data_IF_777277460715
#
_entry.id   IF_777277460715
#
_cell.length_a   1.000
_cell.length_b   1.000
_cell.length_c   1.000
_cell.angle_alpha   90.00
_cell.angle_beta   90.00
_cell.angle_gamma   90.00
#
_symmetry.space_group_name_H-M   'P 1'
#
loop_
_entity.id
_entity.type
_entity.pdbx_description
1 polymer ?
#
# COMPACT_ATOMS: atom_id res chain seq x y z
N UNK A 1 -15.19 9.55 17.48
CA UNK A 1 -13.93 9.45 18.18
C UNK A 1 -13.09 10.79 17.44
N UNK A 2 -12.74 11.65 18.48
CA UNK A 2 -12.45 13.02 17.90
C UNK A 2 -11.25 12.97 17.36
N UNK A 3 -11.20 13.35 16.13
CA UNK A 3 -10.20 13.20 15.10
C UNK A 3 -8.86 14.37 15.48
N UNK A 4 -8.91 15.02 16.12
CA UNK A 4 -7.53 15.82 17.34
C UNK A 4 -6.75 14.31 18.30
N UNK A 5 -7.85 13.57 19.14
CA UNK A 5 -7.22 12.63 19.69
C UNK A 5 -6.65 12.21 19.00
N UNK A 6 -6.74 11.07 17.85
CA UNK A 6 -6.08 10.32 17.25
C UNK A 6 -4.77 10.96 16.45
N UNK A 7 -4.68 11.89 16.00
CA UNK A 7 -3.82 12.58 15.52
C UNK A 7 -2.90 12.83 16.62
N UNK A 8 -3.43 13.28 17.79
CA UNK A 8 -2.47 13.49 19.36
C UNK A 8 -1.37 12.19 19.75
N UNK A 9 -1.80 11.04 19.13
CA UNK A 9 -1.10 9.90 19.26
C UNK A 9 -0.14 8.99 17.77
N UNK A 10 -1.05 9.30 17.01
CA UNK A 10 -0.44 8.91 15.41
C UNK A 10 -0.79 9.86 14.77
N UNK A 11 0.73 9.63 14.10
CA UNK A 11 0.93 10.63 12.63
C UNK A 11 -0.04 10.06 11.44
N UNK A 12 0.50 8.03 11.29
CA UNK A 12 0.79 7.70 10.24
C UNK A 12 -1.03 7.13 9.88
N UNK A 13 -1.72 7.17 11.46
CA UNK A 13 -3.63 6.60 11.59
C UNK A 13 -4.04 7.55 10.52
N UNK A 14 -4.89 7.37 9.63
CA UNK A 14 -5.98 7.78 8.82
C UNK A 14 -7.72 7.20 9.22
N UNK A 15 -7.94 8.41 9.67
CA UNK A 15 -9.47 8.16 10.52
C UNK A 15 -10.36 7.61 8.90
N UNK A 16 -10.72 6.25 9.26
CA UNK A 16 -12.02 5.69 7.99
C UNK A 16 -13.32 6.69 8.75
N UNK A 17 -13.95 7.45 7.98
CA UNK A 17 -15.29 8.06 8.14
C UNK A 17 -16.44 7.44 7.55
N UNK A 18 -17.23 6.76 8.41
CA UNK A 18 -18.81 6.41 7.52
C UNK A 18 -19.48 7.46 6.61
N UNK A 19 -18.97 9.03 6.54
CA UNK A 19 -19.67 9.56 6.46
C UNK A 19 -19.41 9.82 4.44
N UNK A 20 -18.21 9.60 4.50
CA UNK A 20 -17.74 9.83 3.08
C UNK A 20 -18.26 8.97 2.04
N UNK A 21 -18.55 8.69 0.77
CA UNK A 21 -19.43 7.39 0.00
C UNK A 21 -17.80 6.34 -0.52
N UNK A 22 -16.75 6.97 -1.18
CA UNK A 22 -15.81 5.66 -0.65
C UNK A 22 -14.86 4.90 0.12
N UNK A 23 -15.53 5.48 1.50
CA UNK A 23 -14.97 4.62 2.59
C UNK A 23 -16.46 3.92 3.16
N UNK A 24 -17.63 4.08 2.52
CA UNK A 24 -18.59 3.10 2.78
C UNK A 24 -18.43 1.87 2.04
N UNK A 25 -18.24 2.54 0.62
CA UNK A 25 -18.12 1.27 -0.55
C UNK A 25 -17.20 0.32 -0.52
N UNK A 26 -15.70 1.04 0.36
CA UNK A 26 -14.90 0.05 0.52
C UNK A 26 -15.22 -1.07 1.86
N UNK A 27 -15.80 -0.44 2.48
CA UNK A 27 -16.20 -1.48 3.69
C UNK A 27 -17.33 -2.86 3.18
N UNK A 28 -18.15 -2.26 2.07
CA UNK A 28 -19.13 -2.84 1.51
C UNK A 28 -18.08 -4.48 0.51
N UNK A 29 -17.40 -3.53 -0.31
CA UNK A 29 -16.07 -4.29 -0.74
C UNK A 29 -15.14 -5.30 -0.10
N UNK A 30 -14.39 -4.78 1.35
CA UNK A 30 -13.95 -6.05 1.73
C UNK A 30 -14.82 -6.72 2.41
N UNK A 31 -16.46 -6.52 2.65
CA UNK A 31 -17.05 -7.78 3.03
C UNK A 31 -17.83 -8.47 2.13
N UNK A 32 -18.07 -7.83 1.16
CA UNK A 32 -18.94 -8.84 -0.22
C UNK A 32 -17.30 -10.05 -0.48
N UNK A 33 -16.04 -9.37 -0.45
CA UNK A 33 -15.06 -10.17 -1.34
C UNK A 33 -14.46 -11.02 -0.15
N UNK A 34 -14.93 -10.95 1.44
CA UNK A 34 -14.87 -11.88 2.64
C UNK A 34 -15.66 -12.80 2.35
N UNK A 35 -17.17 -12.43 2.42
CA UNK A 35 -18.52 -13.35 2.45
C UNK A 35 -18.22 -14.61 0.44
N UNK A 36 -18.03 -13.58 -0.18
CA UNK A 36 -17.62 -14.21 -1.31
C UNK A 36 -16.67 -15.46 -1.19
N UNK A 37 -15.66 -15.09 -0.66
CA UNK A 37 -14.27 -15.98 -0.70
C UNK A 37 -14.42 -17.08 0.52
N UNK A 38 -14.83 -16.83 1.60
CA UNK A 38 -15.34 -17.66 2.49
C UNK A 38 -16.34 -19.04 1.97
N UNK A 39 -17.08 -17.98 1.32
CA UNK A 39 -18.53 -19.14 0.78
C UNK A 39 -17.89 -20.02 -0.31
N UNK A 40 -16.97 -19.54 -1.07
CA UNK A 40 -16.19 -20.32 -1.73
C UNK A 40 -15.05 -21.56 -1.77
N UNK A 41 -14.52 -21.18 -0.29
CA UNK A 41 -13.97 -22.14 0.72
C UNK A 41 -14.52 -22.82 1.21
N UNK A 42 -15.72 -22.88 1.63
CA UNK A 42 -16.76 -23.82 2.31
C UNK A 42 -17.01 -24.55 0.62
N UNK A 43 -17.33 -24.38 -0.44
CA UNK A 43 -17.89 -25.32 -1.77
C UNK A 43 -17.31 -25.89 -1.81
N UNK A 44 -15.53 -25.51 -2.38
CA UNK A 44 -14.38 -25.69 -2.68
C UNK A 44 -13.64 -27.52 -2.31
N UNK A 45 -13.40 -26.74 -0.99
CA UNK A 45 -12.59 -27.81 -0.17
C UNK A 45 -13.16 -28.59 1.31
N UNK A 46 -14.28 -28.61 1.22
CA UNK A 46 -15.12 -29.16 2.01
C UNK A 46 -14.78 -29.23 3.53
N UNK A 47 -14.32 -27.74 3.97
CA UNK A 47 -13.81 -27.33 4.95
C UNK A 47 -14.45 -26.49 6.26
N UNK A 48 -14.07 -26.99 7.44
CA UNK A 48 -14.96 -26.44 8.44
C UNK A 48 -15.44 -24.45 8.31
N UNK A 49 -16.75 -24.07 9.08
CA UNK A 49 -16.83 -22.84 9.04
C UNK A 49 -15.79 -21.79 9.90
N UNK A 50 -14.95 -22.10 10.49
CA UNK A 50 -13.64 -21.32 11.14
C UNK A 50 -12.54 -21.41 9.87
N UNK A 51 -12.19 -22.14 9.08
CA UNK A 51 -11.20 -21.86 7.88
C UNK A 51 -12.41 -21.35 6.80
N UNK A 52 -13.03 -21.29 6.50
CA UNK A 52 -13.87 -20.20 6.19
C UNK A 52 -13.68 -19.10 6.39
N UNK A 53 -14.06 -18.70 7.48
CA UNK A 53 -14.23 -16.96 8.10
C UNK A 53 -12.66 -16.70 8.01
N UNK A 54 -11.52 -17.28 8.76
CA UNK A 54 -10.62 -17.28 8.33
C UNK A 54 -9.86 -16.71 7.19
N UNK A 55 -10.11 -17.33 6.02
CA UNK A 55 -9.24 -17.23 4.77
C UNK A 55 -10.58 -16.17 4.08
N UNK A 56 -11.27 -16.37 4.19
CA UNK A 56 -12.68 -14.91 4.02
C UNK A 56 -11.91 -13.46 4.66
N UNK A 57 -11.72 -13.59 5.79
CA UNK A 57 -11.61 -12.14 6.50
C UNK A 57 -9.91 -11.55 6.07
N UNK A 58 -9.03 -12.70 5.63
CA UNK A 58 -7.88 -12.79 4.78
C UNK A 58 -8.11 -11.90 3.50
N UNK A 59 -8.83 -12.36 2.62
CA UNK A 59 -9.00 -11.87 1.54
C UNK A 59 -9.83 -10.73 1.60
N UNK A 60 -10.68 -9.90 2.39
CA UNK A 60 -11.27 -8.99 2.54
C UNK A 60 -10.09 -7.83 3.05
N UNK A 61 -9.75 -8.30 4.10
CA UNK A 61 -8.36 -7.68 4.44
C UNK A 61 -7.23 -7.17 3.64
N UNK A 62 -7.05 -7.83 2.56
CA UNK A 62 -6.52 -7.81 1.35
C UNK A 62 -6.74 -6.66 0.64
N UNK A 63 -7.88 -6.91 -0.05
CA UNK A 63 -9.02 -6.09 -0.75
C UNK A 63 -9.06 -4.51 0.08
N UNK A 64 -9.28 -4.65 1.22
CA UNK A 64 -9.12 -2.91 1.57
C UNK A 64 -8.01 -2.45 2.01
N UNK A 65 -6.37 -3.24 2.30
CA UNK A 65 -5.46 -2.92 1.94
C UNK A 65 -4.71 -2.58 0.96
N UNK A 66 -5.41 -3.20 -0.29
CA UNK A 66 -4.91 -3.12 -1.87
C UNK A 66 -6.06 -0.98 -1.96
N UNK A 67 -6.71 -0.61 -2.09
CA UNK A 67 -7.38 0.29 -1.80
C UNK A 67 -6.75 1.22 -0.91
N UNK A 68 -6.35 1.11 0.47
CA UNK A 68 -5.45 1.83 1.13
C UNK A 68 -4.28 1.77 0.10
N UNK A 69 -3.72 1.06 0.02
CA UNK A 69 -2.02 1.59 -0.80
C UNK A 69 -2.15 2.32 -1.67
N UNK A 70 -3.25 1.77 -2.81
CA UNK A 70 -3.51 2.83 -4.05
C UNK A 70 -4.15 4.03 -4.22
N UNK A 71 -4.80 4.70 -2.42
CA UNK A 71 -4.78 6.06 -2.32
C UNK A 71 -4.17 6.86 -1.57
N UNK A 72 -3.05 6.23 -1.05
CA UNK A 72 -1.63 6.89 -0.81
C UNK A 72 -0.92 6.93 -1.75
N UNK A 73 -0.68 5.70 -2.97
CA UNK A 73 -0.18 5.87 -4.08
C UNK A 73 -0.57 7.39 -5.30
N UNK A 74 -1.97 6.93 -5.11
CA UNK A 74 -2.76 7.64 -6.31
C UNK A 74 -3.51 8.73 -5.03
N UNK A 75 -3.44 9.39 -4.51
CA UNK A 75 -4.32 10.56 -4.01
C UNK A 75 -5.13 11.51 -4.51
N UNK A 76 -4.98 12.07 -6.13
CA UNK A 76 -5.69 12.79 -6.85
C UNK A 76 -6.91 12.09 -6.95
N UNK A 77 -7.07 10.30 -7.69
CA UNK A 77 -7.83 9.44 -8.36
C UNK A 77 -8.46 8.26 -7.03
N UNK A 78 -9.75 9.43 -6.52
CA UNK A 78 -9.96 8.21 -5.15
C UNK A 78 -10.78 6.79 -6.29
N UNK A 79 -11.17 6.98 -7.50
CA UNK A 79 -11.78 5.59 -8.39
C UNK A 79 -10.90 5.39 -8.60
N UNK A 80 -9.77 5.58 -9.07
CA UNK A 80 -8.33 4.70 -9.22
C UNK A 80 -7.83 3.38 -8.26
N UNK A 81 -8.23 3.64 -6.82
CA UNK A 81 -8.34 2.92 -6.25
C UNK A 81 -9.45 1.50 -5.52
N UNK A 82 -10.61 2.30 -6.38
CA UNK A 82 -11.66 1.03 -6.85
C UNK A 82 -11.26 -0.26 -7.68
N UNK A 83 -10.36 0.56 -9.05
CA UNK A 83 -9.80 -0.56 -9.99
C UNK A 83 -8.75 -1.35 -9.52
N UNK A 84 -7.95 -0.88 -8.30
CA UNK A 84 -7.17 -1.89 -7.25
C UNK A 84 -8.03 -2.67 -6.91
N UNK A 85 -8.74 -2.25 -6.29
CA UNK A 85 -9.78 -3.11 -5.80
C UNK A 85 -10.48 -4.67 -6.82
N UNK A 86 -11.26 -4.22 -7.73
CA UNK A 86 -11.35 -5.03 -8.94
C UNK A 86 -10.20 -6.44 -9.16
N UNK A 87 -9.22 -5.07 -9.66
CA UNK A 87 -7.72 -6.11 -9.85
C UNK A 87 -7.28 -6.86 -9.20
N UNK A 88 -7.33 -6.59 -8.00
CA UNK A 88 -6.60 -7.54 -6.79
C UNK A 88 -7.58 -8.37 -6.42
N UNK A 89 -9.01 -8.18 -5.85
CA UNK A 89 -9.58 -9.27 -6.15
C UNK A 89 -9.51 -10.62 -7.55
N UNK A 90 -9.78 -10.02 -8.32
CA UNK A 90 -9.42 -10.93 -9.20
C UNK A 90 -8.21 -11.41 -9.60
N UNK A 91 -7.02 -11.25 -9.09
CA UNK A 91 -5.83 -11.80 -8.78
C UNK A 91 -5.97 -12.28 -7.63
N UNK A 92 -6.20 -12.21 -6.32
CA UNK A 92 -6.02 -13.13 -5.43
C UNK A 92 -7.38 -14.64 -5.79
N UNK A 93 -7.88 -14.53 -6.75
CA UNK A 93 -9.05 -16.00 -6.94
C UNK A 93 -7.73 -16.66 -7.94
N UNK A 94 -6.70 -16.02 -8.73
CA UNK A 94 -5.71 -16.63 -9.14
C UNK A 94 -4.28 -17.32 -8.63
N UNK A 95 -3.93 -16.78 -7.55
CA UNK A 95 -2.77 -16.17 -6.95
C UNK A 95 -3.30 -16.89 -5.91
N UNK A 96 -1.72 -17.69 -4.45
CA UNK A 96 -1.76 -17.62 -3.95
C UNK A 96 -2.36 -16.68 -2.37
N UNK A 97 -2.26 -16.61 -1.15
CA UNK A 97 -2.68 -15.78 -0.14
C UNK A 97 -1.73 -14.92 0.31
N UNK A 98 -2.24 -13.67 -0.22
CA UNK A 98 -1.36 -12.39 -0.14
C UNK A 98 -0.89 -11.88 1.35
N UNK A 99 0.37 -11.71 1.73
CA UNK A 99 1.16 -11.47 2.67
C UNK A 99 0.47 -10.07 3.41
N UNK A 100 -0.34 -10.24 3.99
CA UNK A 100 -1.35 -8.74 4.81
C UNK A 100 -0.20 -8.11 6.07
N UNK A 101 0.49 -8.58 6.15
CA UNK A 101 1.66 -7.93 7.01
C UNK A 101 2.85 -7.12 6.54
N UNK A 102 2.85 -7.89 5.72
CA UNK A 102 4.07 -7.02 4.65
C UNK A 102 3.03 -5.68 3.91
N UNK A 103 2.00 -6.06 3.08
CA UNK A 103 0.76 -5.20 2.71
C UNK A 103 0.56 -4.23 3.92
N UNK A 104 0.63 -4.38 5.33
CA UNK A 104 0.20 -3.28 6.05
C UNK A 104 1.70 -2.55 6.04
N UNK A 105 2.97 -3.35 6.16
CA UNK A 105 4.10 -2.78 6.56
C UNK A 105 4.52 -1.49 5.35
N UNK A 106 4.18 -2.04 3.95
CA UNK A 106 4.48 -1.02 2.59
C UNK A 106 3.25 0.37 3.06
N UNK A 107 1.75 -0.15 3.60
CA UNK A 107 1.16 0.92 3.95
C UNK A 107 1.65 2.07 4.87
N UNK A 108 2.23 1.38 5.80
CA UNK A 108 2.60 2.32 7.05
C UNK A 108 3.54 3.03 6.49
N UNK A 109 4.69 2.55 6.16
CA UNK A 109 6.25 2.79 5.39
C UNK A 109 5.51 4.23 4.53
N UNK A 110 4.54 3.78 3.02
CA UNK A 110 4.14 4.92 2.44
C UNK A 110 3.59 5.98 3.38
N UNK A 111 2.80 6.01 4.44
CA UNK A 111 2.44 7.18 5.31
C UNK A 111 3.56 7.72 6.06
N UNK A 112 4.87 7.03 6.26
CA UNK A 112 5.41 8.01 6.88
C UNK A 112 6.12 8.79 6.10
N UNK A 113 6.87 8.76 5.13
CA UNK A 113 7.07 9.30 3.57
C UNK A 113 6.52 10.46 2.94
N UNK A 114 4.87 10.23 2.98
CA UNK A 114 4.13 10.82 2.66
C UNK A 114 3.12 12.03 3.39
N UNK A 115 3.33 11.42 4.54
CA UNK A 115 2.98 12.28 5.58
C UNK A 115 0.72 12.54 5.73
N UNK A 116 -0.09 11.67 5.06
CA UNK A 116 -1.34 12.29 4.26
C UNK A 116 -2.36 13.11 5.52
N UNK A 117 -1.23 12.76 6.85
CA UNK A 117 -2.24 13.64 7.63
C UNK A 117 -1.87 15.29 7.91
N UNK A 118 -0.75 15.76 7.35
CA UNK A 118 0.34 16.95 7.86
C UNK A 118 0.73 16.54 8.83
N UNK A 119 0.88 16.17 9.92
CA UNK A 119 1.43 16.01 11.18
C UNK A 119 2.82 15.06 11.03
N UNK A 120 3.85 15.05 11.63
CA UNK A 120 5.36 14.68 11.73
C UNK A 120 5.04 12.95 12.18
N UNK A 121 4.97 12.07 11.95
CA UNK A 121 5.35 10.73 12.47
C UNK A 121 5.32 10.94 14.42
N UNK A 122 4.98 10.10 15.35
CA UNK A 122 5.10 10.33 16.77
C UNK A 122 6.11 8.99 16.90
N UNK A 123 6.29 9.16 18.24
CA UNK A 123 7.56 7.67 19.01
C UNK A 123 6.70 6.59 18.99
N UNK A 124 5.34 6.28 19.05
CA UNK A 124 4.75 5.40 18.68
C UNK A 124 4.58 4.28 17.95
N UNK A 125 4.16 5.59 16.55
CA UNK A 125 4.45 5.01 14.88
C UNK A 125 5.43 4.29 14.85
N UNK A 126 6.70 4.98 14.89
CA UNK A 126 8.16 4.53 15.19
C UNK A 126 8.15 3.40 15.59
N UNK A 127 8.01 3.07 16.82
CA UNK A 127 8.16 1.75 17.47
C UNK A 127 7.41 0.46 16.75
N UNK A 128 6.22 1.29 16.40
CA UNK A 128 5.05 -0.03 15.48
C UNK A 128 6.08 -0.49 14.09
N UNK A 129 6.02 0.56 13.32
CA UNK A 129 7.27 -0.18 12.69
C UNK A 129 8.53 -1.18 12.63
N UNK A 130 9.31 -0.01 13.91
CA UNK A 130 10.39 -1.22 14.37
C UNK A 130 9.51 -2.60 14.51
N UNK A 131 8.69 -2.79 15.33
CA UNK A 131 7.97 -4.24 16.30
C UNK A 131 7.86 -4.53 14.64
N UNK A 132 7.12 -4.26 13.98
CA UNK A 132 6.63 -4.87 12.54
C UNK A 132 7.95 -4.98 11.39
N UNK A 133 8.56 -4.37 11.47
CA UNK A 133 10.22 -4.76 10.63
C UNK A 133 10.92 -5.83 11.59
N UNK A 134 10.81 -5.88 13.02
CA UNK A 134 11.60 -7.34 13.62
C UNK A 134 10.40 -8.79 13.18
N UNK A 135 9.62 -8.48 13.36
CA UNK A 135 8.83 -9.48 13.29
C UNK A 135 8.95 -9.94 12.07
N UNK A 136 9.08 -9.37 10.72
CA UNK A 136 9.00 -9.55 9.46
C UNK A 136 10.52 -10.41 8.91
N UNK A 137 11.77 -9.44 9.69
CA UNK A 137 12.66 -9.65 9.90
C UNK A 137 12.63 -11.42 10.12
N UNK A 138 12.43 -11.66 11.55
CA UNK A 138 12.30 -12.82 11.83
C UNK A 138 11.67 -14.03 11.02
N UNK A 139 10.46 -13.54 10.76
CA UNK A 139 9.76 -14.46 9.49
C UNK A 139 10.52 -14.62 8.28
N UNK A 140 11.71 -14.19 7.94
CA UNK A 140 12.45 -14.08 7.02
C UNK A 140 12.18 -13.48 6.07
N UNK A 141 11.86 -12.24 6.08
CA UNK A 141 11.36 -11.45 5.14
C UNK A 141 12.00 -9.86 4.71
N UNK A 142 13.36 -10.03 4.19
CA UNK A 142 14.52 -8.77 4.18
C UNK A 142 13.52 -7.94 3.42
N UNK A 143 12.47 -7.96 2.73
CA UNK A 143 12.40 -7.00 1.69
C UNK A 143 11.42 -5.96 3.04
N UNK A 144 10.49 -5.81 4.05
CA UNK A 144 10.11 -5.15 4.96
C UNK A 144 11.76 -4.18 5.86
N UNK A 145 12.71 -4.94 6.07
CA UNK A 145 13.97 -3.98 6.45
C UNK A 145 14.52 -2.94 5.88
N UNK A 146 14.57 -3.49 4.00
CA UNK A 146 14.82 -2.44 3.27
C UNK A 146 14.10 -1.36 3.18
N UNK A 147 12.24 -1.77 3.21
CA UNK A 147 11.45 -0.78 2.67
C UNK A 147 11.58 0.43 3.98
N UNK A 148 11.65 -0.14 5.25
CA UNK A 148 11.34 0.46 6.72
C UNK A 148 13.02 1.20 6.75
N UNK A 149 13.84 1.08 6.59
CA UNK A 149 14.94 1.40 6.52
C UNK A 149 14.91 2.88 5.62
N UNK A 150 14.67 2.41 3.98
CA UNK A 150 15.09 3.70 3.03
C UNK A 150 13.71 4.39 3.72
N UNK A 151 12.33 4.35 4.34
CA UNK A 151 11.21 5.01 4.18
C UNK A 151 11.70 5.83 5.74
N UNK A 152 12.56 5.31 6.75
CA UNK A 152 13.48 6.64 7.47
C UNK A 152 14.13 7.36 7.03
N UNK A 153 15.21 7.29 6.36
CA UNK A 153 16.26 7.37 5.61
C UNK A 153 15.30 8.76 4.84
N UNK A 154 14.36 8.65 4.10
CA UNK A 154 13.95 9.48 3.14
C UNK A 154 12.72 10.58 3.47
N UNK A 155 12.17 9.89 4.97
CA UNK A 155 11.58 10.58 5.97
C UNK A 155 12.58 11.96 6.31
N UNK A 156 13.84 11.30 6.97
CA UNK A 156 15.02 12.33 7.34
C UNK A 156 15.17 13.25 6.40
N UNK A 157 15.20 12.90 5.00
CA UNK A 157 16.08 13.75 3.84
C UNK A 157 15.07 14.64 2.83
N UNK A 158 13.68 13.91 2.92
CA UNK A 158 12.87 14.76 2.07
C UNK A 158 12.24 16.31 3.15
N UNK A 159 11.70 17.21 2.55
CA UNK A 159 11.06 18.96 2.72
C UNK A 159 10.46 18.49 3.82
N UNK A 160 10.76 19.37 4.87
CA UNK A 160 10.16 19.36 6.68
C UNK A 160 11.26 17.95 7.13
N UNK A 161 12.25 17.48 6.90
CA UNK A 161 13.05 16.72 7.55
C UNK A 161 12.50 16.63 9.06
N UNK A 162 12.41 15.24 9.28
CA UNK A 162 13.05 14.35 10.97
C UNK A 162 14.52 14.12 11.06
N UNK A 163 15.13 14.89 11.34
CA UNK A 163 16.63 14.56 11.42
C UNK A 163 17.16 13.07 12.20
N UNK A 164 16.24 13.28 13.75
CA UNK A 164 16.47 12.34 14.36
C UNK A 164 16.66 10.78 13.39
N UNK A 165 15.08 10.55 12.69
CA UNK A 165 14.58 9.32 11.56
C UNK A 165 16.08 8.76 10.98
N UNK A 166 16.51 9.96 10.91
CA UNK A 166 18.21 9.67 10.03
C UNK A 166 19.11 8.51 10.77
N UNK A 167 19.47 9.10 11.71
CA UNK A 167 19.96 8.36 12.90
C UNK A 167 19.42 6.75 12.73
N UNK A 168 18.31 6.79 12.67
CA UNK A 168 17.31 5.40 13.31
C UNK A 168 17.18 4.79 11.76
N UNK A 169 17.68 5.50 10.71
CA UNK A 169 17.77 4.79 9.40
C UNK A 169 19.02 3.80 9.44
N UNK A 170 19.71 4.67 9.45
CA UNK A 170 20.99 3.24 9.84
C UNK A 170 21.29 2.64 10.67
N UNK A 171 20.71 2.88 12.25
CA UNK A 171 20.40 1.65 13.16
C UNK A 171 19.58 0.60 12.53
N UNK A 172 18.78 0.52 11.62
CA UNK A 172 17.79 -0.04 10.99
C UNK A 172 18.53 -1.04 9.77
N UNK A 173 19.27 -0.31 9.20
CA UNK A 173 20.18 -1.00 8.19
C UNK A 173 21.80 -1.13 8.65
N UNK A 174 21.93 -1.28 9.43
CA UNK A 174 22.77 -1.71 10.49
C UNK A 174 22.51 -2.76 10.93
N UNK A 175 21.43 -3.32 11.63
CA UNK A 175 20.56 -4.67 12.40
C UNK A 175 19.97 -5.46 11.02
N UNK A 176 20.25 -4.62 9.72
CA UNK A 176 19.66 -5.40 8.90
C UNK A 176 20.54 -6.10 8.37
N UNK A 177 22.04 -5.57 8.18
CA UNK A 177 22.94 -6.20 7.55
C UNK A 177 23.45 -7.76 8.35
N UNK A 178 23.65 -7.34 10.25
CA UNK A 178 23.96 -8.05 10.92
C UNK A 178 23.11 -9.34 10.92
N UNK A 179 21.54 -8.89 11.13
CA UNK A 179 20.38 -9.93 10.79
C UNK A 179 20.88 -10.70 9.60
N UNK A 180 21.33 -9.92 8.32
CA UNK A 180 21.66 -10.75 7.04
C UNK A 180 22.94 -12.15 7.51
N UNK A 181 23.78 -10.85 7.94
CA UNK A 181 25.13 -12.00 8.07
C UNK A 181 25.04 -13.19 8.98
N UNK A 182 24.32 -13.12 9.92
CA UNK A 182 24.37 -13.72 11.11
C UNK A 182 23.19 -14.76 10.57
N UNK A 183 22.08 -15.28 9.97
CA UNK A 183 21.13 -15.96 8.91
C UNK A 183 20.95 -15.14 7.73
N UNK A 184 21.82 -15.57 7.29
CA UNK A 184 21.26 -15.64 5.26
C UNK A 184 20.22 -15.83 4.82
N UNK A 185 19.23 -15.32 4.30
CA UNK A 185 17.78 -15.58 4.02
C UNK A 185 18.16 -16.94 3.22
N UNK A 186 17.27 -17.84 3.10
CA UNK A 186 17.52 -19.08 2.50
C UNK A 186 16.89 -19.21 1.34
N UNK A 187 17.31 -18.95 0.18
CA UNK A 187 16.59 -18.66 -1.09
C UNK A 187 15.89 -19.87 -1.24
N UNK A 188 15.15 -20.50 -1.35
CA UNK A 188 14.04 -21.08 -2.38
C UNK A 188 14.37 -20.74 -3.63
N UNK A 189 14.52 -21.93 -4.23
CA UNK A 189 14.89 -21.84 -5.93
C UNK A 189 14.08 -20.36 -6.31
N UNK A 190 14.69 -19.07 -6.80
CA UNK A 190 13.52 -18.32 -7.63
C UNK A 190 12.96 -18.70 -8.48
N UNK A 191 11.87 -20.01 -8.71
CA UNK A 191 10.79 -19.86 -9.86
C UNK A 191 10.61 -18.61 -10.41
N UNK A 192 10.57 -18.13 -11.39
CA UNK A 192 10.57 -16.96 -11.87
C UNK A 192 10.03 -17.39 -13.09
N UNK A 193 9.22 -17.28 -13.44
CA UNK A 193 7.94 -17.88 -14.87
C UNK A 193 8.39 -16.82 -15.74
N UNK A 194 8.67 -16.81 -17.89
CA UNK A 194 8.37 -15.75 -18.02
C UNK A 194 7.50 -14.88 -18.16
N UNK A 195 6.47 -15.54 -17.89
CA UNK A 195 5.27 -15.15 -17.99
C UNK A 195 5.07 -13.55 -16.84
N UNK A 196 5.48 -14.03 -15.77
CA UNK A 196 5.65 -13.29 -14.66
C UNK A 196 6.28 -12.33 -14.65
N UNK A 197 7.53 -12.63 -15.24
CA UNK A 197 8.50 -11.18 -15.24
C UNK A 197 8.25 -10.56 -16.50
N UNK A 198 7.64 -10.90 -17.44
CA UNK A 198 7.68 -9.99 -18.39
C UNK A 198 6.00 -9.11 -17.66
N UNK A 199 5.53 -9.87 -17.05
CA UNK A 199 4.57 -8.80 -16.11
C UNK A 199 4.99 -7.80 -15.38
N UNK A 200 5.45 -8.03 -14.26
CA UNK A 200 6.85 -7.31 -13.06
C UNK A 200 7.25 -6.28 -14.60
N UNK A 201 7.81 -6.71 -15.14
CA UNK A 201 8.49 -5.47 -16.05
C UNK A 201 7.48 -4.54 -16.72
N UNK A 202 6.45 -5.11 -17.38
CA UNK A 202 5.40 -4.15 -17.72
C UNK A 202 4.99 -3.18 -16.59
N UNK A 203 4.53 -3.65 -15.64
CA UNK A 203 3.98 -3.29 -14.46
C UNK A 203 4.43 -1.99 -14.10
N UNK A 204 6.04 -2.27 -13.98
CA UNK A 204 6.70 -1.62 -13.16
C UNK A 204 7.11 -0.55 -14.14
N UNK A 205 7.24 -0.61 -15.39
CA UNK A 205 7.81 0.20 -16.40
C UNK A 205 6.54 1.89 -16.37
N UNK A 206 5.13 0.79 -16.78
CA UNK A 206 4.23 1.54 -16.69
C UNK A 206 4.11 2.21 -15.45
N UNK A 207 4.18 2.27 -14.43
CA UNK A 207 4.01 2.73 -12.87
C UNK A 207 5.46 3.66 -13.05
N UNK A 208 6.42 3.53 -13.34
CA UNK A 208 7.58 4.34 -13.50
C UNK A 208 7.46 5.30 -14.55
N UNK A 209 7.00 5.39 -15.57
CA UNK A 209 5.81 6.02 -16.41
C UNK A 209 5.04 7.38 -15.65
N UNK A 210 4.36 6.69 -15.29
CA UNK A 210 3.22 7.35 -14.76
C UNK A 210 4.15 8.39 -13.36
N UNK A 211 4.70 7.80 -12.30
CA UNK A 211 5.89 8.94 -11.63
C UNK A 211 6.13 9.90 -12.37
N UNK A 212 6.93 9.30 -13.75
CA UNK A 212 7.05 10.31 -14.70
C UNK A 212 6.17 12.14 -15.02
N UNK A 213 5.32 11.36 -15.53
CA UNK A 213 3.72 12.31 -16.00
C UNK A 213 3.48 13.08 -15.03
N UNK A 214 3.57 12.78 -13.60
CA UNK A 214 2.77 13.09 -12.50
C UNK A 214 3.61 14.76 -12.08
N UNK A 215 3.05 15.64 -12.37
CA UNK A 215 3.64 17.31 -12.52
C UNK A 215 2.96 17.52 -11.19
N UNK A 216 1.55 17.72 -10.87
CA UNK A 216 1.00 18.36 -10.22
C UNK A 216 0.39 17.63 -9.18
N UNK A 217 -0.04 18.24 -8.00
CA UNK A 217 -1.09 17.39 -7.05
C UNK A 217 -1.80 17.87 -6.60
N UNK A 218 -2.98 17.76 -5.90
CA UNK A 218 -4.18 18.85 -5.41
C UNK A 218 -4.60 18.28 -4.51
N UNK A 219 -4.04 17.23 -3.74
CA UNK A 219 -4.35 16.27 -3.02
C UNK A 219 -3.98 17.09 -1.30
N UNK A 220 -4.85 17.46 -0.46
CA UNK A 220 -4.73 18.08 0.69
C UNK A 220 -4.53 17.40 1.96
N UNK A 221 -3.61 17.59 2.87
CA UNK A 221 -3.63 16.60 4.25
C UNK A 221 -4.81 16.69 4.82
N UNK A 222 -5.33 15.75 5.77
CA UNK A 222 -6.04 15.24 6.17
C UNK A 222 -6.39 16.39 7.81
N UNK A 223 -5.68 16.09 8.88
CA UNK A 223 -5.38 17.01 9.84
C UNK A 223 -5.24 18.84 9.83
N UNK A 224 -4.39 19.18 9.19
CA UNK A 224 -3.81 21.15 8.84
C UNK A 224 -4.82 21.60 7.11
N UNK A 225 -5.44 20.22 6.40
CA UNK A 225 -5.54 20.63 5.29
C UNK A 225 -4.09 21.61 4.19
N UNK A 226 -3.33 21.28 4.21
CA UNK A 226 -1.62 21.85 3.84
C UNK A 226 -2.19 21.29 2.51
N UNK A 227 -1.44 21.57 1.38
CA UNK A 227 -0.89 21.07 0.66
C UNK A 227 -0.07 19.47 0.32
N UNK A 228 -0.46 18.46 0.02
CA UNK A 228 0.83 17.45 -0.03
C UNK A 228 1.58 17.91 -1.09
N UNK A 229 3.40 17.32 -0.53
CA UNK A 229 3.94 17.47 -1.06
C UNK A 229 4.79 16.70 -2.17
N UNK A 230 4.34 16.74 -3.22
CA UNK A 230 4.97 16.17 -4.24
C UNK A 230 6.21 15.21 -4.71
N UNK A 231 7.06 15.82 -4.16
CA UNK A 231 8.23 15.57 -3.98
C UNK A 231 8.30 14.43 -2.67
N UNK A 232 7.65 14.67 -1.64
CA UNK A 232 7.27 12.73 -0.96
C UNK A 232 6.30 12.39 -1.67
N UNK A 233 5.21 12.02 -2.08
CA UNK A 233 4.99 11.67 -3.13
C UNK A 233 5.65 10.56 -4.09
N UNK A 234 6.10 11.65 -4.81
CA UNK A 234 6.97 10.64 -5.74
C UNK A 234 8.38 10.10 -5.46
N UNK A 235 8.59 10.49 -4.03
CA UNK A 235 9.93 9.72 -3.39
C UNK A 235 9.11 8.29 -2.61
N UNK A 236 7.67 8.07 -2.08
CA UNK A 236 7.45 7.22 -1.86
C UNK A 236 6.76 5.75 -2.96
N UNK A 237 6.50 6.42 -3.84
CA UNK A 237 6.28 5.89 -5.27
C UNK A 237 7.48 5.34 -5.80
N UNK A 238 8.36 6.09 -5.46
CA UNK A 238 9.71 5.37 -6.19
C UNK A 238 10.49 4.10 -5.40
N UNK A 239 10.41 4.18 -4.10
CA UNK A 239 10.57 3.32 -2.87
C UNK A 239 9.52 2.22 -2.98
N UNK A 240 7.97 2.00 -3.22
CA UNK A 240 7.78 1.00 -3.21
C UNK A 240 7.95 -0.02 -4.75
N UNK A 241 7.80 1.22 -5.58
CA UNK A 241 8.03 0.52 -7.45
C UNK A 241 9.81 -0.09 -7.27
N UNK A 242 11.06 0.90 -6.52
CA UNK A 242 12.01 -0.04 -6.71
C UNK A 242 12.25 -1.30 -5.70
N UNK A 243 11.44 -1.39 -4.54
CA UNK A 243 11.68 -2.13 -3.56
C UNK A 243 10.51 -3.69 -3.50
N UNK A 244 9.80 -3.29 -4.08
CA UNK A 244 8.78 -4.29 -4.48
C UNK A 244 9.31 -5.11 -5.87
N UNK A 245 9.45 -4.33 -7.08
CA UNK A 245 10.07 -4.78 -8.34
C UNK A 245 11.17 -5.58 -8.15
N UNK A 246 12.53 -4.83 -7.21
CA UNK A 246 13.96 -5.58 -6.89
C UNK A 246 13.79 -6.72 -6.35
N UNK A 247 12.62 -6.73 -5.34
CA UNK A 247 12.47 -7.97 -4.35
C UNK A 247 11.53 -9.25 -4.88
N UNK A 248 10.64 -8.65 -5.85
CA UNK A 248 9.81 -10.14 -6.21
C UNK A 248 10.67 -10.19 -7.54
N UNK A 249 11.74 -9.88 -8.27
CA UNK A 249 12.43 -10.13 -9.04
C UNK A 249 13.65 -11.71 -8.87
N UNK A 250 13.87 -10.94 -7.36
CA UNK A 250 14.85 -11.69 -6.47
C UNK A 250 14.17 -12.81 -6.18
N UNK A 251 12.86 -13.03 -5.85
CA UNK A 251 12.29 -13.97 -4.64
C UNK A 251 11.28 -14.70 -5.61
N UNK A 252 11.13 -14.24 -6.87
CA UNK A 252 10.52 -14.91 -7.38
C UNK A 252 8.92 -15.17 -7.48
N UNK A 253 7.69 -16.20 -8.52
CA UNK A 253 6.64 -15.62 -8.27
C UNK A 253 5.88 -15.73 -7.23
N UNK A 254 6.23 -16.39 -6.06
CA UNK A 254 6.01 -16.35 -4.51
C UNK A 254 5.96 -15.31 -3.98
N UNK A 255 6.71 -14.02 -4.29
CA UNK A 255 6.61 -13.04 -3.62
C UNK A 255 5.63 -11.77 -4.40
N UNK A 256 5.74 -12.28 -6.17
CA UNK A 256 4.86 -11.80 -6.80
C UNK A 256 3.05 -11.56 -6.61
N UNK A 257 3.11 -13.25 -6.15
CA UNK A 257 1.53 -13.81 -5.64
C UNK A 257 1.15 -13.04 -4.22
N UNK A 258 2.52 -12.84 -3.41
CA UNK A 258 2.22 -12.40 -1.65
C UNK A 258 1.89 -10.90 -2.42
N UNK A 259 2.40 -10.19 -3.06
CA UNK A 259 2.33 -8.88 -3.81
C UNK A 259 1.56 -8.17 -4.84
N UNK A 260 0.34 -9.21 -5.06
CA UNK A 260 -0.88 -9.03 -5.96
C UNK A 260 -1.80 -7.68 -5.87
N UNK A 261 -1.92 -7.32 -4.55
CA UNK A 261 -2.68 -6.03 -4.07
C UNK A 261 -1.84 -5.09 -4.29
N UNK A 262 -0.49 -5.02 -4.43
CA UNK A 262 0.19 -3.81 -4.44
C UNK A 262 0.61 -3.96 -6.17
N UNK A 263 0.72 -4.81 -6.84
CA UNK A 263 0.66 -5.07 -8.57
C UNK A 263 -0.79 -4.23 -8.76
N UNK A 264 -1.50 -4.99 -8.49
CA UNK A 264 -3.08 -3.79 -8.67
C UNK A 264 -2.99 -2.41 -8.64
N UNK A 265 -2.25 -2.00 -7.77
CA UNK A 265 -2.24 -0.77 -7.52
C UNK A 265 -1.30 -0.22 -8.82
N UNK A 266 -0.22 -0.65 -9.10
CA UNK A 266 0.51 -0.38 -10.18
C UNK A 266 -0.77 -0.37 -11.63
N UNK A 267 -0.87 -1.46 -11.54
CA UNK A 267 -1.97 -1.21 -12.69
C UNK A 267 -3.04 -0.01 -12.96
N UNK A 268 -3.69 0.13 -11.89
CA UNK A 268 -4.60 0.97 -11.91
C UNK A 268 -5.22 2.16 -12.33
N UNK A 269 -3.90 3.49 -12.47
CA UNK A 269 -4.33 4.23 -13.21
C UNK A 269 -4.17 4.01 -14.19
N UNK A 270 -3.12 3.25 -14.96
CA UNK A 270 -3.71 2.95 -16.62
C UNK A 270 -4.90 2.31 -17.04
N UNK A 271 -5.83 1.58 -16.26
CA UNK A 271 -6.81 1.28 -16.57
C UNK A 271 -7.80 2.35 -16.06
N UNK A 272 -7.51 3.14 -15.94
CA UNK A 272 -8.43 4.12 -14.89
C UNK A 272 -8.59 5.17 -16.04
N UNK A 273 -7.31 5.59 -16.56
CA UNK A 273 -6.92 6.50 -18.05
C UNK A 273 -7.55 6.08 -18.64
N UNK A 274 -7.51 4.98 -19.20
CA UNK A 274 -8.09 4.38 -20.59
C UNK A 274 -9.76 3.98 -20.32
N UNK A 275 -10.60 3.81 -19.66
CA UNK A 275 -11.65 3.78 -19.00
C UNK A 275 -12.37 4.88 -19.04
N UNK A 276 -11.49 6.37 -18.41
CA UNK A 276 -12.45 7.04 -17.33
C UNK A 276 -11.96 8.51 -17.44
N UNK A 277 -10.90 8.63 -18.56
CA UNK A 277 -10.22 9.63 -18.56
C UNK A 277 -10.79 10.60 -19.52
N UNK A 278 -11.97 10.86 -20.11
CA UNK A 278 -12.14 11.28 -21.12
C UNK A 278 -14.14 11.93 -20.86
N UNK A 279 -14.25 11.26 -19.57
CA UNK A 279 -16.13 11.60 -19.15
C UNK A 279 -16.09 12.53 -17.90
N UNK A 280 -15.30 12.44 -16.91
CA UNK A 280 -15.37 12.75 -15.72
C UNK A 280 -15.00 14.49 -15.38
N UNK A 281 -14.50 14.81 -16.42
CA UNK A 281 -14.67 16.17 -16.25
C UNK A 281 -16.22 17.08 -16.31
N UNK A 282 -17.13 16.42 -17.28
CA UNK A 282 -18.59 16.48 -16.97
C UNK A 282 -19.42 16.40 -15.82
N UNK A 283 -18.81 15.64 -15.06
CA UNK A 283 -19.75 14.73 -14.13
C UNK A 283 -19.44 15.54 -12.89
N UNK A 284 -18.07 15.73 -12.52
CA UNK A 284 -17.56 16.93 -11.06
C UNK A 284 -18.89 18.10 -11.38
N UNK A 285 -19.04 18.39 -12.04
CA UNK A 285 -19.52 19.81 -12.08
C UNK A 285 -21.35 19.76 -11.88
N UNK A 286 -22.21 18.57 -11.64
CA UNK A 286 -23.05 18.06 -11.25
C UNK A 286 -23.10 17.44 -10.12
N UNK A 287 -22.09 16.92 -9.49
CA UNK A 287 -22.50 16.54 -7.88
C UNK A 287 -21.87 17.55 -7.13
N UNK A 288 -21.28 18.98 -7.79
CA UNK A 288 -21.05 19.72 -6.45
C UNK A 288 -22.12 20.97 -6.29
N UNK A 289 -23.03 20.13 -5.59
CA UNK A 289 -24.35 21.15 -5.65
C UNK A 289 -23.95 22.66 -4.76
N UNK A 290 -23.44 23.34 -5.56
CA UNK A 290 -22.72 24.98 -5.10
C UNK A 290 -24.15 25.62 -5.65
N UNK A 291 -24.85 25.95 -5.26
CA UNK A 291 -25.98 27.43 -6.03
C UNK A 291 -25.14 28.24 -5.50
N UNK A 292 -24.90 29.28 -7.00
CA UNK A 292 -24.91 30.52 -7.07
C UNK A 292 -25.80 31.36 -6.11
N UNK A 293 -25.49 31.80 -5.22
CA UNK A 293 -25.86 33.11 -4.79
C UNK A 293 -24.92 34.28 -4.86
#
# INVERSE_FOLDING_TARGET
>A
MNPNLLYAWSGLGRLISVRLLTHRLILLCMLAAALLAGAGYLGFFEEDLKGAAIYGSQIGLAVFLSWAICRELHPDAPWAAFVAVGLASAGLWLWPMPDLLLLFCILLCLRLVIRPAGVPARPGDVLLLLGLMGWLLYRGQPMAGVLVTAAFWLNGSLPQPQAWQRYLALLCGLSLLIAFWLKPFALPPAFLSIEINILIIALATAFALFIRKLKELHARADADGSPLLLRRLKAAQVLVLLVVSMFTLWFGDGLFAALVPVWACFAAPFLYAAFGGRGASGAVHLLSGENPS
#
